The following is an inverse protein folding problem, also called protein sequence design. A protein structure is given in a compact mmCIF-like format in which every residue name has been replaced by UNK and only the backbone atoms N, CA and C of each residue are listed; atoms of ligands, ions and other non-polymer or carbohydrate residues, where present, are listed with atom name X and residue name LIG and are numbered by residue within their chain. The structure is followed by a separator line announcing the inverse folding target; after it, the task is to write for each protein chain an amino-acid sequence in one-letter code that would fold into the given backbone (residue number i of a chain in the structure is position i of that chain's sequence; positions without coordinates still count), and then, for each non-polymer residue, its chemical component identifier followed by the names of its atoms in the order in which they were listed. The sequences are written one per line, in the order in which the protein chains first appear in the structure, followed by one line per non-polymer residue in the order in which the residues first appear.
data_IF_563027701340
#
_entry.id   IF_563027701340
#
_cell.length_a   1.000
_cell.length_b   1.000
_cell.length_c   1.000
_cell.angle_alpha   90.00
_cell.angle_beta   90.00
_cell.angle_gamma   90.00
#
_symmetry.space_group_name_H-M   'P 1'
#
loop_
_entity.id
_entity.type
_entity.pdbx_description
1 polymer ?
#
# COMPACT_ATOMS: atom_id res chain seq x y z
N UNK A 1 13.94 -15.84 -2.03
CA UNK A 1 15.46 -15.77 -2.59
C UNK A 1 16.22 -15.65 -1.50
N UNK A 2 15.82 -15.73 -0.12
CA UNK A 2 17.04 -16.17 0.75
C UNK A 2 17.37 -17.27 1.57
N UNK A 3 16.78 -18.40 0.51
CA UNK A 3 17.45 -20.02 0.66
C UNK A 3 18.06 -19.81 -0.44
N UNK A 4 18.33 -19.12 -1.52
CA UNK A 4 19.56 -19.17 -2.99
C UNK A 4 18.53 -20.59 -3.52
N UNK A 5 17.77 -21.08 -3.56
CA UNK A 5 16.70 -22.01 -4.58
C UNK A 5 16.00 -21.38 -5.65
N UNK A 6 16.79 -21.20 -6.37
CA UNK A 6 16.61 -20.23 -7.29
C UNK A 6 15.29 -20.90 -8.45
N UNK A 7 15.61 -21.86 -8.60
CA UNK A 7 14.69 -22.70 -9.75
C UNK A 7 13.75 -22.98 -8.98
N UNK A 8 13.75 -23.15 -7.89
CA UNK A 8 12.09 -23.61 -6.95
C UNK A 8 11.75 -21.91 -6.83
N UNK A 9 11.91 -21.45 -6.89
CA UNK A 9 11.51 -19.84 -6.29
C UNK A 9 11.04 -19.35 -8.11
N UNK A 10 11.81 -19.58 -8.80
CA UNK A 10 11.41 -19.71 -10.65
C UNK A 10 10.07 -20.52 -10.79
N UNK A 11 10.12 -21.74 -10.59
CA UNK A 11 9.17 -22.18 -10.71
C UNK A 11 7.61 -21.89 -9.91
N UNK A 12 7.71 -21.07 -8.75
CA UNK A 12 7.14 -20.31 -8.12
C UNK A 12 6.14 -19.43 -8.24
N UNK A 13 6.95 -18.66 -9.40
CA UNK A 13 6.82 -17.13 -10.00
C UNK A 13 5.95 -18.07 -11.54
N UNK A 14 6.47 -18.79 -11.82
CA UNK A 14 5.64 -19.52 -13.22
C UNK A 14 4.19 -19.89 -12.62
N UNK A 15 3.97 -20.76 -11.58
CA UNK A 15 2.50 -21.02 -11.14
C UNK A 15 1.62 -19.69 -10.51
N UNK A 16 2.86 -18.77 -9.95
CA UNK A 16 1.94 -17.12 -9.96
C UNK A 16 1.25 -16.54 -11.48
N UNK A 17 2.20 -16.57 -12.31
CA UNK A 17 1.51 -16.36 -13.27
C UNK A 17 0.28 -17.44 -14.36
N UNK A 18 0.65 -18.45 -13.95
CA UNK A 18 -0.82 -19.42 -14.31
C UNK A 18 -2.23 -18.87 -13.51
N UNK A 19 -2.16 -18.55 -12.27
CA UNK A 19 -3.23 -18.23 -11.61
C UNK A 19 -3.60 -17.10 -11.87
N UNK A 20 -2.76 -15.88 -12.13
CA UNK A 20 -3.40 -14.41 -11.99
C UNK A 20 -2.40 -13.69 -12.71
N UNK A 21 -1.89 -13.32 -13.88
CA UNK A 21 -0.99 -12.91 -14.85
C UNK A 21 -1.07 -10.95 -14.60
N UNK A 22 -2.05 -10.69 -14.12
CA UNK A 22 -2.52 -9.33 -14.33
C UNK A 22 -2.48 -9.13 -12.95
N UNK A 23 -2.66 -9.61 -11.88
CA UNK A 23 -2.40 -9.35 -10.43
C UNK A 23 -1.22 -8.48 -10.09
N UNK A 24 -1.26 -7.67 -9.35
CA UNK A 24 -0.16 -6.44 -8.95
C UNK A 24 0.97 -7.62 -8.14
N UNK A 25 0.29 -8.64 -7.43
CA UNK A 25 1.44 -8.93 -6.55
C UNK A 25 2.06 -10.17 -7.39
N UNK A 26 1.73 -11.03 -8.71
CA UNK A 26 2.48 -11.44 -9.70
C UNK A 26 3.56 -10.71 -10.03
N UNK A 27 3.53 -9.86 -10.67
CA UNK A 27 4.14 -8.38 -11.85
C UNK A 27 4.86 -8.28 -10.62
N UNK A 28 4.96 -7.93 -9.28
CA UNK A 28 5.89 -7.63 -7.99
C UNK A 28 7.22 -8.86 -8.04
N UNK A 29 6.96 -10.45 -7.88
CA UNK A 29 7.35 -11.02 -7.93
C UNK A 29 8.27 -11.48 -9.10
N UNK A 30 7.37 -11.35 -10.31
CA UNK A 30 8.32 -11.83 -11.30
C UNK A 30 9.11 -10.98 -11.14
N UNK A 31 9.02 -9.21 -11.74
CA UNK A 31 10.37 -8.40 -11.66
C UNK A 31 11.00 -8.54 -10.30
N UNK A 32 11.02 -8.48 -9.10
CA UNK A 32 11.83 -8.58 -8.25
C UNK A 32 12.48 -10.10 -8.97
N UNK A 33 12.18 -11.27 -8.79
CA UNK A 33 12.78 -12.32 -9.54
C UNK A 33 13.93 -12.06 -10.26
N UNK A 34 13.69 -11.64 -11.17
CA UNK A 34 14.45 -11.65 -12.67
C UNK A 34 15.64 -10.33 -12.13
N UNK A 35 15.19 -9.12 -11.28
CA UNK A 35 16.42 -8.03 -11.02
C UNK A 35 17.14 -9.12 -10.18
N UNK A 36 16.95 -9.47 -8.82
CA UNK A 36 17.57 -10.73 -8.16
C UNK A 36 18.79 -11.31 -8.60
N UNK A 37 17.91 -11.89 -10.17
CA UNK A 37 18.41 -13.37 -11.13
C UNK A 37 19.90 -11.80 -11.44
N UNK A 38 19.55 -10.88 -12.22
CA UNK A 38 20.41 -10.41 -12.94
C UNK A 38 21.64 -9.94 -11.99
N UNK A 39 21.30 -9.31 -10.80
CA UNK A 39 21.93 -8.93 -9.93
C UNK A 39 23.21 -9.71 -9.09
N UNK A 40 22.95 -11.28 -9.30
CA UNK A 40 23.92 -12.24 -8.50
C UNK A 40 25.10 -12.08 -9.43
N UNK A 41 26.18 -12.45 -8.81
CA UNK A 41 27.22 -12.48 -9.56
C UNK A 41 27.60 -13.72 -10.20
N UNK A 42 28.43 -13.64 -11.53
CA UNK A 42 28.82 -14.49 -12.64
C UNK A 42 28.78 -16.08 -11.91
N UNK A 43 28.26 -16.82 -12.89
CA UNK A 43 28.01 -18.27 -12.27
C UNK A 43 29.74 -18.82 -11.97
N UNK A 44 29.91 -18.95 -10.77
CA UNK A 44 31.58 -19.85 -11.11
C UNK A 44 31.22 -21.77 -11.24
N UNK A 45 30.01 -22.14 -10.66
CA UNK A 45 30.05 -23.55 -10.62
C UNK A 45 29.10 -24.29 -12.08
N UNK A 46 29.53 -25.46 -12.37
CA UNK A 46 28.43 -25.83 -13.73
C UNK A 46 27.44 -25.94 -13.28
N UNK A 47 27.04 -25.71 -12.06
CA UNK A 47 25.53 -26.04 -11.67
C UNK A 47 24.35 -24.79 -11.79
N UNK A 48 25.27 -23.46 -11.44
CA UNK A 48 25.37 -22.09 -11.34
C UNK A 48 24.90 -21.98 -12.76
N UNK A 49 26.06 -22.21 -13.94
CA UNK A 49 25.70 -22.07 -15.64
C UNK A 49 24.79 -22.97 -15.83
N UNK A 50 24.33 -23.80 -15.13
CA UNK A 50 22.89 -25.00 -15.86
C UNK A 50 21.93 -23.72 -15.35
N UNK A 51 21.75 -23.48 -14.14
CA UNK A 51 20.94 -22.46 -13.67
C UNK A 51 20.39 -21.18 -14.46
N UNK A 52 21.32 -20.19 -15.12
CA UNK A 52 20.90 -19.42 -15.32
C UNK A 52 20.81 -19.87 -16.83
N UNK A 53 21.08 -21.26 -17.72
CA UNK A 53 21.25 -21.38 -19.11
C UNK A 53 19.20 -22.08 -19.07
N UNK A 54 18.67 -22.37 -18.19
CA UNK A 54 17.68 -22.83 -17.67
C UNK A 54 16.52 -20.84 -17.80
N UNK A 55 17.17 -20.39 -17.09
CA UNK A 55 16.77 -18.98 -17.00
C UNK A 55 16.66 -18.45 -17.83
N UNK A 56 17.78 -18.32 -18.85
CA UNK A 56 17.85 -17.58 -20.48
C UNK A 56 16.94 -18.56 -21.30
N UNK A 57 16.95 -19.37 -21.28
CA UNK A 57 15.81 -20.41 -22.23
C UNK A 57 14.42 -19.62 -21.95
N UNK A 58 14.14 -19.88 -20.79
CA UNK A 58 12.52 -19.69 -20.15
C UNK A 58 11.97 -18.30 -19.75
N UNK A 59 12.76 -17.57 -20.19
CA UNK A 59 12.54 -16.25 -20.05
C UNK A 59 11.61 -15.16 -21.52
N UNK A 60 12.17 -15.64 -22.38
CA UNK A 60 11.05 -15.41 -23.78
C UNK A 60 9.97 -16.19 -23.45
N UNK A 61 9.66 -17.43 -23.10
CA UNK A 61 8.46 -17.88 -22.89
C UNK A 61 7.52 -17.06 -22.27
N UNK A 62 8.04 -16.24 -21.29
CA UNK A 62 6.99 -15.18 -20.70
C UNK A 62 6.50 -14.34 -21.02
N UNK A 63 5.17 -14.25 -21.92
CA UNK A 63 4.73 -13.01 -22.38
C UNK A 63 5.28 -11.76 -21.85
N UNK A 64 5.10 -11.57 -20.79
CA UNK A 64 5.26 -10.13 -20.02
C UNK A 64 6.49 -9.67 -20.18
N UNK A 65 7.32 -10.50 -20.20
CA UNK A 65 8.90 -10.02 -20.43
C UNK A 65 9.83 -10.32 -21.92
N UNK A 66 8.55 -11.05 -22.98
CA UNK A 66 9.29 -11.38 -24.58
C UNK A 66 9.99 -10.16 -25.06
N UNK A 67 10.83 -10.30 -25.35
CA UNK A 67 11.49 -9.01 -26.13
C UNK A 67 11.54 -7.69 -24.77
N UNK A 68 11.40 -7.57 -23.73
CA UNK A 68 11.82 -6.67 -22.97
C UNK A 68 12.17 -6.71 -21.82
N UNK A 69 12.99 -5.09 -21.61
CA UNK A 69 13.48 -5.18 -20.31
C UNK A 69 12.83 -5.04 -19.09
N UNK A 70 13.30 -5.37 -18.01
CA UNK A 70 12.79 -4.81 -16.83
C UNK A 70 11.28 -3.84 -16.80
N UNK A 71 11.86 -2.94 -17.05
CA UNK A 71 11.90 -1.11 -17.54
C UNK A 71 10.64 -1.43 -18.42
N UNK A 72 10.86 -1.69 -19.72
CA UNK A 72 9.72 -1.62 -20.35
C UNK A 72 8.59 -2.48 -20.38
N UNK A 73 8.54 -3.60 -19.56
CA UNK A 73 7.77 -4.63 -18.73
C UNK A 73 7.17 -4.16 -18.17
N UNK A 74 7.45 -3.04 -16.96
CA UNK A 74 6.89 -2.39 -15.93
C UNK A 74 6.31 -1.49 -16.80
N UNK A 75 6.77 -0.84 -17.30
CA UNK A 75 5.67 0.28 -18.21
C UNK A 75 4.49 -0.05 -18.44
N UNK A 76 4.79 -1.60 -19.56
CA UNK A 76 3.40 -1.71 -20.38
C UNK A 76 2.65 -2.84 -19.54
N UNK A 77 3.07 -2.80 -17.84
CA UNK A 77 2.40 -3.29 -16.75
C UNK A 77 0.90 -2.35 -16.29
N UNK A 78 1.75 -0.78 -16.41
CA UNK A 78 1.23 0.26 -15.46
C UNK A 78 0.36 0.74 -16.85
N UNK A 79 0.97 0.73 -18.11
CA UNK A 79 -0.10 1.40 -19.02
C UNK A 79 -1.51 0.78 -19.63
N UNK A 80 -1.74 -1.03 -18.96
CA UNK A 80 -2.37 -1.61 -19.14
C UNK A 80 -3.62 -1.13 -18.08
N UNK A 81 -2.81 -0.95 -17.08
CA UNK A 81 -3.74 -0.61 -15.70
C UNK A 81 -3.49 0.55 -14.56
N UNK A 82 -4.05 1.70 -15.60
CA UNK A 82 -3.43 2.91 -15.39
C UNK A 82 -4.54 3.49 -14.24
N UNK A 83 -5.67 3.13 -13.96
CA UNK A 83 -6.96 3.43 -13.25
C UNK A 83 -6.76 2.12 -11.83
N UNK A 84 -6.27 1.58 -12.09
CA UNK A 84 -5.75 0.87 -10.76
C UNK A 84 -4.91 1.22 -9.91
N UNK A 85 -5.30 1.51 -8.68
CA UNK A 85 -4.46 1.85 -7.61
C UNK A 85 -2.79 1.25 -7.12
N UNK A 86 -3.46 -0.42 -6.94
CA UNK A 86 -2.45 -1.36 -6.67
C UNK A 86 -1.95 -1.31 -7.46
N UNK A 87 -1.97 -1.89 -8.93
CA UNK A 87 -1.21 -1.85 -10.50
C UNK A 87 -0.53 -0.68 -10.27
N UNK A 88 -0.90 0.61 -10.07
CA UNK A 88 0.06 1.93 -10.05
C UNK A 88 1.27 1.79 -8.57
N UNK A 89 0.53 1.36 -7.58
CA UNK A 89 1.66 1.28 -6.67
C UNK A 89 2.13 -0.10 -7.21
N UNK A 90 2.33 -0.93 -7.61
CA UNK A 90 2.76 -2.34 -8.35
C UNK A 90 4.13 -1.55 -9.01
N UNK A 91 3.60 -1.10 -10.34
CA UNK A 91 4.52 -0.58 -10.86
C UNK A 91 5.76 0.61 -10.16
N UNK A 92 5.13 1.34 -9.46
CA UNK A 92 6.03 2.66 -8.72
C UNK A 92 7.10 1.89 -8.00
N UNK A 93 6.91 0.85 -6.96
CA UNK A 93 7.73 0.02 -6.20
C UNK A 93 8.65 -0.63 -7.10
N UNK A 94 8.24 -1.15 -8.21
CA UNK A 94 9.45 -1.38 -9.30
C UNK A 94 10.29 -0.96 -10.15
N UNK A 95 9.39 0.16 -10.54
CA UNK A 95 10.30 1.16 -10.65
C UNK A 95 11.83 1.77 -9.94
N UNK A 96 11.22 2.30 -8.70
CA UNK A 96 12.05 2.17 -7.50
C UNK A 96 13.37 1.31 -7.48
N UNK A 97 12.61 -0.01 -7.54
CA UNK A 97 13.67 -1.07 -7.36
C UNK A 97 14.97 -1.28 -8.30
N UNK A 98 13.98 -0.49 -9.37
CA UNK A 98 14.67 -1.04 -10.82
C UNK A 98 15.59 0.11 -10.57
N UNK A 99 15.81 1.51 -10.47
CA UNK A 99 15.95 2.57 -10.90
C UNK A 99 15.72 3.46 -9.55
N UNK A 100 16.40 3.43 -8.51
CA UNK A 100 16.38 4.23 -7.36
C UNK A 100 16.43 5.63 -7.42
N UNK A 101 17.39 6.08 -8.79
CA UNK A 101 17.69 7.53 -9.15
C UNK A 101 15.95 7.96 -9.37
N UNK A 102 14.92 6.94 -9.98
CA UNK A 102 13.68 7.45 -10.38
C UNK A 102 12.74 7.57 -9.01
N UNK A 103 12.79 7.77 -7.88
CA UNK A 103 12.57 7.99 -6.54
C UNK A 103 11.19 8.75 -6.64
N UNK A 104 11.53 10.25 -7.57
CA UNK A 104 10.63 11.20 -7.54
C UNK A 104 9.29 10.89 -9.08
N UNK A 105 9.80 10.14 -9.66
CA UNK A 105 8.79 9.56 -10.75
C UNK A 105 7.84 8.54 -9.58
N UNK A 106 8.23 7.45 -9.04
CA UNK A 106 7.73 6.36 -8.48
C UNK A 106 6.85 6.94 -7.74
N UNK A 107 7.04 7.95 -6.47
CA UNK A 107 5.88 8.87 -6.08
C UNK A 107 4.88 9.55 -6.67
N UNK A 108 5.28 10.24 -7.56
CA UNK A 108 4.15 10.56 -8.51
C UNK A 108 3.61 9.82 -9.33
N UNK A 109 3.75 8.71 -9.66
CA UNK A 109 3.02 7.61 -9.94
C UNK A 109 1.70 7.21 -9.18
N UNK A 110 1.83 7.55 -7.96
CA UNK A 110 1.54 6.62 -6.52
C UNK A 110 0.20 8.28 -6.14
N UNK A 111 0.82 9.39 -6.24
CA UNK A 111 0.30 10.33 -6.06
C UNK A 111 -0.78 10.92 -6.97
N UNK A 112 -0.58 10.75 -8.73
CA UNK A 112 -1.31 10.83 -9.54
C UNK A 112 -2.19 10.14 -9.70
N UNK A 113 -2.58 8.84 -8.63
CA UNK A 113 -3.87 8.05 -8.54
C UNK A 113 -4.80 8.77 -8.24
N UNK A 114 -5.89 8.24 -9.05
CA UNK A 114 -7.13 9.15 -8.88
C UNK A 114 -8.25 8.17 -8.09
N UNK A 115 -9.17 8.64 -7.04
CA UNK A 115 -10.47 7.47 -6.70
C UNK A 115 -11.57 7.89 -7.04
N UNK A 116 -11.85 7.37 -8.11
CA UNK A 116 -13.05 7.43 -8.94
C UNK A 116 -14.30 7.67 -8.14
N UNK A 117 -15.54 7.62 -8.54
CA UNK A 117 -16.60 7.31 -8.11
C UNK A 117 -17.02 6.08 -9.11
N UNK A 118 -17.28 4.48 -8.74
CA UNK A 118 -17.81 3.89 -9.12
C UNK A 118 -19.34 3.30 -9.31
N UNK A 119 -19.56 3.94 -10.27
CA UNK A 119 -21.76 3.35 -10.44
C UNK A 119 -21.67 1.92 -9.86
N UNK A 120 -22.21 1.55 -8.51
CA UNK A 120 -22.35 0.23 -8.89
C UNK A 120 -23.95 0.11 -8.23
N UNK A 121 -24.31 -0.32 -9.46
CA UNK A 121 -25.98 -0.95 -9.83
C UNK A 121 -26.73 -1.70 -8.70
N UNK A 122 -26.90 -0.80 -7.73
CA UNK A 122 -27.40 -1.16 -6.29
C UNK A 122 -28.37 0.11 -5.61
N UNK A 123 -28.97 -0.60 -4.51
CA UNK A 123 -29.23 0.63 -3.46
C UNK A 123 -28.51 1.58 -2.64
N UNK A 124 -27.06 0.81 -2.94
CA UNK A 124 -26.16 1.74 -2.50
C UNK A 124 -25.27 2.76 -2.35
N UNK A 125 -25.84 3.75 -3.60
CA UNK A 125 -25.05 4.59 -3.79
C UNK A 125 -23.59 4.54 -4.85
N UNK A 126 -23.26 5.77 -5.34
CA UNK A 126 -21.76 5.65 -5.90
C UNK A 126 -20.82 5.51 -4.29
N UNK A 127 -19.70 4.31 -4.91
CA UNK A 127 -18.92 3.80 -3.98
C UNK A 127 -17.59 4.34 -4.59
N UNK A 128 -16.46 5.27 -3.63
CA UNK A 128 -15.54 5.27 -4.02
C UNK A 128 -14.58 4.13 -4.63
N UNK A 129 -13.90 3.53 -5.51
CA UNK A 129 -13.04 2.59 -5.77
C UNK A 129 -11.62 2.00 -5.07
N UNK A 130 -11.19 3.06 -4.14
CA UNK A 130 -10.42 2.78 -3.12
C UNK A 130 -11.09 2.23 -1.54
N UNK A 131 -9.73 1.09 -1.84
CA UNK A 131 -10.67 0.00 -0.37
C UNK A 131 -9.23 0.90 0.52
N UNK A 132 -9.96 0.70 1.95
CA UNK A 132 -9.26 1.24 3.07
C UNK A 132 -7.93 0.39 2.95
N UNK A 133 -7.89 -1.21 3.27
CA UNK A 133 -6.54 -1.67 3.03
C UNK A 133 -5.34 -1.55 1.96
N UNK A 134 -6.04 -1.58 0.26
CA UNK A 134 -4.99 -0.80 -0.42
C UNK A 134 -4.56 0.34 0.10
N UNK A 135 -5.21 1.27 0.71
CA UNK A 135 -4.64 2.98 0.71
C UNK A 135 -3.32 2.88 2.16
N UNK A 136 -3.44 1.61 2.68
CA UNK A 136 -2.85 1.51 4.02
C UNK A 136 -1.42 0.65 3.12
N UNK A 137 -1.52 -0.10 2.29
CA UNK A 137 -0.56 -1.09 1.62
C UNK A 137 0.86 0.20 0.90
N UNK A 138 -0.12 1.33 0.10
CA UNK A 138 0.50 2.66 -0.06
C UNK A 138 1.08 3.06 0.60
N UNK A 139 0.44 3.97 1.70
CA UNK A 139 1.08 4.31 2.50
C UNK A 139 2.37 3.71 3.34
N UNK A 140 2.18 2.62 3.39
CA UNK A 140 3.15 1.55 4.09
C UNK A 140 4.62 1.87 2.97
N UNK A 141 4.08 1.62 1.92
CA UNK A 141 4.85 1.51 0.80
C UNK A 141 5.89 2.72 0.51
N UNK A 142 5.22 3.44 0.66
CA UNK A 142 6.02 5.46 0.53
C UNK A 142 6.71 5.23 2.24
N UNK A 143 6.36 4.61 2.85
CA UNK A 143 7.10 5.16 4.19
C UNK A 143 8.23 4.46 4.76
N UNK A 144 8.23 2.85 3.89
CA UNK A 144 9.02 1.58 4.18
C UNK A 144 9.82 1.12 3.07
N UNK A 145 9.31 1.34 1.94
CA UNK A 145 10.18 0.89 0.78
C UNK A 145 11.02 2.24 -0.18
N UNK A 146 10.17 3.08 -0.36
CA UNK A 146 10.66 4.03 -0.99
C UNK A 146 11.08 5.28 0.52
N UNK A 147 10.91 5.25 1.02
CA UNK A 147 11.51 5.64 2.04
C UNK A 147 11.09 7.28 1.69
N UNK A 148 9.88 7.76 1.71
CA UNK A 148 9.27 8.88 1.47
C UNK A 148 8.37 9.43 2.73
N UNK A 149 8.94 10.36 3.46
CA UNK A 149 7.89 10.68 4.65
C UNK A 149 7.31 11.96 4.56
N UNK A 150 7.57 12.69 3.19
CA UNK A 150 6.99 13.81 3.37
C UNK A 150 5.72 13.30 2.33
N UNK A 151 5.98 12.31 1.29
CA UNK A 151 4.86 12.05 0.34
C UNK A 151 3.64 10.66 1.34
N UNK A 152 4.26 10.03 2.27
CA UNK A 152 3.95 9.38 3.07
C UNK A 152 2.94 10.14 3.89
N UNK A 153 2.89 11.47 4.29
CA UNK A 153 2.75 12.11 5.13
C UNK A 153 1.16 13.14 4.42
N UNK A 154 1.68 13.66 2.96
CA UNK A 154 0.35 13.83 1.72
C UNK A 154 -0.32 12.55 1.37
N UNK A 155 0.24 11.59 1.20
CA UNK A 155 -0.65 10.43 1.08
C UNK A 155 -1.65 9.80 2.26
N UNK A 156 -1.33 10.35 3.48
CA UNK A 156 -1.71 9.58 4.72
C UNK A 156 -3.10 10.99 5.11
N UNK A 157 -2.25 12.14 4.70
CA UNK A 157 -3.44 13.38 4.71
C UNK A 157 -4.90 13.23 3.92
N UNK A 158 -4.53 12.61 2.49
CA UNK A 158 -5.22 12.59 1.46
C UNK A 158 -6.29 11.33 1.63
N UNK A 159 -5.74 10.54 2.17
CA UNK A 159 -6.88 9.09 2.58
C UNK A 159 -7.33 9.70 4.06
N UNK A 160 -7.28 10.68 4.79
CA UNK A 160 -8.00 10.64 6.02
C UNK A 160 -9.56 11.77 5.58
N UNK A 161 -9.34 12.51 4.32
CA UNK A 161 -10.79 12.84 3.11
C UNK A 161 -11.65 11.28 3.24
N UNK A 162 -10.89 10.91 2.66
CA UNK A 162 -12.00 9.37 1.95
C UNK A 162 -12.20 8.44 3.72
N UNK A 163 -11.82 8.21 4.38
CA UNK A 163 -11.64 7.44 5.40
C UNK A 163 -11.96 7.85 7.16
N UNK A 164 -13.23 8.60 6.99
CA UNK A 164 -13.21 9.42 7.95
C UNK A 164 -13.30 9.26 9.20
N UNK A 165 -13.87 7.79 9.15
CA UNK A 165 -13.12 7.02 10.97
C UNK A 165 -12.65 6.05 10.85
N UNK A 166 -11.32 6.26 9.84
CA UNK A 166 -10.17 5.38 9.93
C UNK A 166 -9.26 5.97 11.00
N UNK A 167 -8.91 5.32 11.84
CA UNK A 167 -7.54 5.17 13.40
C UNK A 167 -6.45 5.03 13.05
N UNK A 168 -6.13 4.73 11.39
CA UNK A 168 -5.22 4.71 10.38
C UNK A 168 -4.67 5.90 10.17
N UNK A 169 -5.30 6.42 9.51
CA UNK A 169 -5.15 8.08 8.87
C UNK A 169 -5.51 8.70 9.56
N UNK A 170 -6.10 9.04 10.59
CA UNK A 170 -6.60 9.59 11.79
C UNK A 170 -7.83 10.97 10.98
N UNK A 171 -8.36 9.67 10.38
CA UNK A 171 -9.99 10.69 9.88
C UNK A 171 -10.97 11.23 11.02
N UNK A 172 -11.28 12.63 10.58
CA UNK A 172 -11.55 13.44 11.56
C UNK A 172 -13.22 12.71 11.89
N UNK A 173 -13.79 11.65 11.81
CA UNK A 173 -14.63 10.96 12.82
C UNK A 173 -13.86 9.88 13.40
N UNK A 174 -13.11 9.56 13.58
CA UNK A 174 -12.10 9.09 14.43
C UNK A 174 -11.88 8.85 15.64
N UNK A 175 -11.98 8.22 16.31
CA UNK A 175 -12.01 8.12 17.68
C UNK A 175 -9.82 8.37 18.45
N UNK A 176 -9.68 8.27 17.46
CA UNK A 176 -8.12 8.19 17.20
C UNK A 176 -7.95 10.61 17.49
N UNK A 177 -8.61 10.79 17.04
CA UNK A 177 -8.84 12.32 16.99
C UNK A 177 -9.14 12.98 18.17
N UNK A 178 -10.75 12.03 18.69
CA UNK A 178 -10.77 12.37 20.23
C UNK A 178 -9.82 12.45 21.19
N UNK A 179 -8.79 11.32 21.06
CA UNK A 179 -7.78 10.98 21.79
C UNK A 179 -6.61 12.05 22.38
N UNK A 180 -6.70 12.50 21.03
CA UNK A 180 -5.85 13.92 20.71
C UNK A 180 -6.37 15.02 21.76
N UNK A 181 -7.29 15.27 21.36
CA UNK A 181 -8.06 16.40 21.94
C UNK A 181 -8.08 16.29 23.35
N UNK A 182 -8.54 15.07 23.78
CA UNK A 182 -8.62 14.68 25.12
C UNK A 182 -7.48 15.00 25.88
N UNK A 183 -6.09 14.11 25.65
CA UNK A 183 -4.73 14.38 26.25
C UNK A 183 -4.32 16.01 25.91
N UNK A 184 -4.92 16.82 24.75
CA UNK A 184 -4.42 18.05 24.98
C UNK A 184 -5.09 18.96 26.23
N UNK A 185 -6.38 18.64 26.74
CA UNK A 185 -6.89 19.26 27.50
C UNK A 185 -6.44 19.14 28.93
N UNK A 186 -5.51 17.22 29.02
CA UNK A 186 -5.00 17.02 30.30
C UNK A 186 -3.34 17.49 30.27
N UNK A 187 -3.35 18.15 29.38
CA UNK A 187 -1.84 18.51 29.37
C UNK A 187 -1.38 20.23 29.41
N UNK A 188 -2.40 21.04 29.99
CA UNK A 188 -2.09 21.73 30.27
C UNK A 188 -1.78 21.90 31.80
N UNK A 189 -0.49 22.48 32.79
CA UNK A 189 -0.56 22.83 33.66
C UNK A 189 -1.59 24.02 34.32
N UNK A 190 -2.51 24.16 35.14
CA UNK A 190 -3.35 24.96 35.67
C UNK A 190 -2.12 25.87 36.53
N UNK A 191 -2.01 27.08 36.12
CA UNK A 191 -1.75 28.31 36.73
C UNK A 191 -2.46 29.78 36.34
N UNK A 192 -2.83 29.82 37.51
CA UNK A 192 -3.20 31.40 37.31
C UNK A 192 -5.12 31.87 37.13
N UNK A 193 -5.15 31.87 38.46
CA UNK A 193 -6.52 32.34 38.82
C UNK A 193 -7.02 33.60 37.87
N UNK A 194 -7.99 33.77 37.16
CA UNK A 194 -9.08 34.61 37.18
C UNK A 194 -10.32 34.30 36.81
N UNK A 195 -11.74 34.50 37.86
CA UNK A 195 -12.74 34.45 37.52
C UNK A 195 -13.02 35.45 36.74
N UNK A 196 -13.87 34.58 35.80
CA UNK A 196 -15.52 35.15 35.24
C UNK A 196 -16.85 34.11 35.17
N UNK A 197 -17.95 34.33 35.58
CA UNK A 197 -18.60 33.84 35.81
C UNK A 197 -19.68 33.73 34.75
N UNK A 198 -20.77 32.87 35.09
CA UNK A 198 -21.78 32.23 34.00
C UNK A 198 -22.21 31.63 32.94
N UNK A 199 -22.52 30.73 32.40
CA UNK A 199 -23.91 30.36 32.70
C UNK A 199 -23.95 28.65 31.62
N UNK A 200 -24.46 27.69 32.16
CA UNK A 200 -25.19 26.90 33.08
C UNK A 200 -25.45 25.56 32.88
N UNK A 201 -25.06 24.93 34.09
CA UNK A 201 -25.28 23.28 34.00
C UNK A 201 -26.93 22.86 33.86
N UNK A 202 -26.80 21.55 32.76
CA UNK A 202 -28.14 20.55 33.52
C UNK A 202 -26.78 19.23 33.37
N UNK A 203 -27.26 18.63 35.24
CA UNK A 203 -26.72 17.12 34.74
C UNK A 203 -27.96 16.45 34.91
N UNK A 204 -27.23 15.16 34.79
CA UNK A 204 -27.26 13.81 35.20
C UNK A 204 -28.75 12.87 34.63
N UNK A 205 -28.04 12.05 33.63
CA UNK A 205 -28.77 10.64 32.66
C UNK A 205 -27.80 9.56 34.19
N UNK A 206 -28.61 8.93 34.91
CA UNK A 206 -28.46 8.17 35.86
C UNK A 206 -28.23 6.82 35.63
N UNK A 207 -26.94 6.26 35.22
CA UNK A 207 -26.90 4.58 35.49
C UNK A 207 -27.43 3.72 36.34
N UNK A 208 -28.36 3.02 36.39
CA UNK A 208 -28.83 2.41 37.29
C UNK A 208 -30.13 1.28 37.53
N UNK A 209 -29.94 0.06 36.68
CA UNK A 209 -31.15 -0.53 36.75
C UNK A 209 -31.15 -1.78 36.10
N UNK A 210 -29.89 -2.54 35.92
CA UNK A 210 -29.94 -4.33 35.63
C UNK A 210 -30.19 -4.99 36.54
N UNK A 211 -31.05 -5.14 37.28
CA UNK A 211 -31.50 -5.93 37.68
C UNK A 211 -33.02 -6.75 37.80
N UNK A 212 -32.77 -7.67 36.69
CA UNK A 212 -34.22 -9.08 36.68
C UNK A 212 -34.09 -9.41 35.37
N UNK A 213 -33.55 -10.00 35.35
CA UNK A 213 -33.83 -11.66 34.86
C UNK A 213 -33.16 -12.81 34.90
N UNK A 214 -33.79 -13.81 34.95
CA UNK A 214 -33.47 -14.87 35.72
C UNK A 214 -33.92 -15.64 34.60
N UNK A 215 -33.58 -17.24 34.43
CA UNK A 215 -33.34 -17.69 33.29
C UNK A 215 -35.03 -18.62 33.19
#
# INVERSE_FOLDING_TARGET
MRKRKTLLAFQAVKQLLRLDAESPDTHRCLLKFFHVVSSMAAPATDSEKLICTVLEAERPEISHLHGKSLLEANESFLDKHKDSLMHRAAAAEMLYLLEPSNKGKAVKLIEDSSNNLVQRNGALGSVKEWKLKDCIAVHKLLSSVVVDMDAASRWKLRCAEYFLHSTYFEGSRSSAVLKSSYNQISRNPENGLNHRHMDSLAPNGKLEAFKDLSI
#
